data_IF_613802902059
#
_entry.id   IF_613802902059
#
_cell.length_a   1.000
_cell.length_b   1.000
_cell.length_c   1.000
_cell.angle_alpha   90.00
_cell.angle_beta   90.00
_cell.angle_gamma   90.00
#
_symmetry.space_group_name_H-M   'P 1'
#
loop_
_entity.id
_entity.type
_entity.pdbx_description
1 polymer ?
#
# COMPACT_ATOMS: atom_id res chain seq x y z
N UNK A 1 3.47 -0.05 -8.75
CA UNK A 1 4.49 1.08 -8.42
C UNK A 1 5.92 0.09 -8.15
N UNK A 2 7.26 0.83 -8.93
CA UNK A 2 8.20 -0.07 -8.31
C UNK A 2 9.29 1.14 -7.95
N UNK A 3 10.46 0.83 -7.33
CA UNK A 3 11.63 1.71 -6.87
C UNK A 3 12.26 1.26 -5.84
N UNK A 4 12.92 1.84 -5.40
CA UNK A 4 14.27 1.44 -4.38
C UNK A 4 13.83 2.34 -3.27
N UNK A 5 13.75 2.14 -1.92
CA UNK A 5 12.94 2.53 -0.46
C UNK A 5 14.87 3.03 -0.04
N UNK A 6 15.21 3.97 0.51
CA UNK A 6 16.05 4.36 1.90
C UNK A 6 15.15 4.46 2.87
N UNK A 7 15.65 4.13 4.41
CA UNK A 7 14.84 5.03 5.55
C UNK A 7 16.20 5.61 6.14
N UNK A 8 16.04 6.56 6.19
CA UNK A 8 16.37 7.47 7.49
C UNK A 8 16.14 7.53 8.67
N UNK A 9 16.90 6.62 9.59
CA UNK A 9 16.60 6.44 10.81
C UNK A 9 16.56 7.15 11.93
N UNK A 10 16.78 8.26 11.60
CA UNK A 10 17.20 9.44 12.65
C UNK A 10 15.62 10.52 12.73
N UNK A 11 15.30 10.69 11.01
CA UNK A 11 14.08 11.05 11.19
C UNK A 11 12.71 10.35 10.84
N UNK A 12 13.37 9.06 11.29
CA UNK A 12 11.95 7.54 11.06
C UNK A 12 11.54 8.43 9.63
N UNK A 13 11.83 8.37 8.78
CA UNK A 13 11.21 8.49 7.48
C UNK A 13 11.82 7.70 6.13
N UNK A 14 11.24 7.51 5.59
CA UNK A 14 11.76 6.45 4.15
C UNK A 14 11.38 7.94 3.22
N UNK A 15 12.19 7.35 2.40
CA UNK A 15 12.26 8.15 0.31
C UNK A 15 12.68 6.82 -0.49
N UNK A 16 11.88 7.36 -1.60
CA UNK A 16 11.89 6.41 -2.97
C UNK A 16 12.63 7.55 -3.69
N UNK A 17 13.38 6.43 -4.40
CA UNK A 17 14.07 6.76 -5.57
C UNK A 17 13.70 5.48 -7.18
N UNK A 18 14.02 6.14 -7.88
CA UNK A 18 13.56 5.48 -9.64
C UNK A 18 14.58 4.33 -9.45
N UNK A 19 15.76 5.07 -9.47
CA UNK A 19 17.09 4.08 -9.45
C UNK A 19 17.62 3.44 -7.68
N UNK A 20 18.65 2.21 -7.63
CA UNK A 20 19.54 2.02 -6.62
C UNK A 20 20.26 3.58 -6.24
N UNK A 21 20.54 3.15 -4.89
CA UNK A 21 21.29 4.11 -3.43
C UNK A 21 21.63 3.34 -3.18
N UNK A 22 23.12 4.09 -2.66
CA UNK A 22 23.73 3.62 -1.34
C UNK A 22 22.55 3.16 -0.29
N UNK A 23 22.46 2.23 0.24
CA UNK A 23 21.50 1.17 1.23
C UNK A 23 20.13 1.45 1.11
N UNK A 24 19.67 1.25 -0.32
CA UNK A 24 18.26 1.53 -0.96
C UNK A 24 18.03 -0.37 -0.81
N UNK A 25 16.05 -0.35 -1.22
CA UNK A 25 15.86 -1.88 -1.15
C UNK A 25 15.18 -1.81 -2.32
N UNK A 26 14.57 -2.43 -2.99
CA UNK A 26 13.85 -2.72 -3.79
C UNK A 26 11.93 -2.69 -3.08
N UNK A 27 11.34 -1.78 -3.83
CA UNK A 27 10.16 -1.76 -3.66
C UNK A 27 9.43 -2.36 -4.35
N UNK A 28 8.01 -2.34 -4.06
CA UNK A 28 7.45 -3.21 -5.10
C UNK A 28 5.69 -2.83 -4.59
N UNK A 29 5.12 -2.14 -4.86
CA UNK A 29 3.22 -2.42 -4.69
C UNK A 29 2.54 -2.64 -5.91
N UNK A 30 1.21 -3.33 -5.76
CA UNK A 30 0.32 -2.76 -7.08
C UNK A 30 -1.31 -2.31 -6.15
N UNK A 31 -1.43 -1.48 -7.28
CA UNK A 31 -2.92 -0.69 -6.54
C UNK A 31 -3.69 -0.76 -7.89
N UNK A 32 -4.97 -0.60 -7.57
CA UNK A 32 -6.52 -0.04 -8.08
C UNK A 32 -7.32 1.24 -7.20
N UNK A 33 -7.81 1.71 -8.09
CA UNK A 33 -8.61 2.67 -7.66
C UNK A 33 -10.09 2.22 -7.68
N UNK A 34 -10.67 2.41 -6.48
CA UNK A 34 -11.80 1.35 -5.90
C UNK A 34 -12.84 2.13 -6.19
N UNK A 35 -12.96 3.65 -5.93
CA UNK A 35 -14.29 4.32 -5.93
C UNK A 35 -13.60 5.91 -5.75
N UNK A 36 -14.09 6.73 -6.06
CA UNK A 36 -14.26 8.06 -6.42
C UNK A 36 -14.93 8.62 -4.78
N UNK A 37 -14.11 9.76 -4.45
CA UNK A 37 -14.45 10.06 -2.54
C UNK A 37 -14.34 11.72 -2.59
N UNK A 38 -15.34 12.36 -3.59
CA UNK A 38 -15.16 13.92 -4.33
C UNK A 38 -13.85 13.64 -4.76
N UNK A 39 -12.74 14.65 -4.23
CA UNK A 39 -11.97 15.18 -4.77
C UNK A 39 -10.75 13.71 -4.89
N UNK A 40 -10.63 13.35 -3.63
CA UNK A 40 -10.00 11.81 -3.90
C UNK A 40 -10.38 10.67 -3.78
N UNK A 41 -9.90 9.82 -3.95
CA UNK A 41 -10.12 8.32 -4.17
C UNK A 41 -9.87 7.02 -2.73
N UNK A 42 -10.20 6.10 -3.40
CA UNK A 42 -10.39 5.06 -2.27
C UNK A 42 -9.21 3.91 -3.03
N UNK A 43 -8.27 3.77 -2.95
CA UNK A 43 -7.42 3.08 -3.14
C UNK A 43 -6.80 1.48 -2.57
N UNK A 44 -7.45 0.43 -3.42
CA UNK A 44 -6.44 -0.43 -2.85
C UNK A 44 -5.36 -1.18 -3.29
N UNK A 45 -4.51 -1.44 -2.30
CA UNK A 45 -2.71 -1.76 -2.81
C UNK A 45 -3.08 -3.08 -2.05
N UNK A 46 -2.20 -3.82 -2.72
CA UNK A 46 -1.22 -5.19 -2.74
C UNK A 46 0.13 -5.01 -2.80
N UNK A 47 0.94 -5.57 -1.64
CA UNK A 47 1.94 -5.21 -1.03
C UNK A 47 2.71 -6.42 -1.46
N UNK A 48 3.87 -6.38 -2.86
CA UNK A 48 4.82 -7.44 -3.03
C UNK A 48 5.96 -7.66 -2.25
N UNK A 49 6.08 -5.97 -1.26
CA UNK A 49 7.40 -5.86 -0.44
C UNK A 49 6.72 -5.09 0.72
N UNK A 50 7.56 -5.49 1.96
CA UNK A 50 7.04 -4.93 3.09
C UNK A 50 7.45 -4.11 3.79
N UNK A 51 8.26 -2.69 3.43
CA UNK A 51 9.59 -2.11 3.49
C UNK A 51 8.85 -0.91 4.29
N UNK A 52 9.75 -0.41 5.49
CA UNK A 52 9.24 0.54 6.66
C UNK A 52 8.57 1.90 5.71
N UNK A 53 7.33 2.33 6.19
CA UNK A 53 6.46 3.61 5.63
C UNK A 53 6.36 2.94 3.57
N UNK A 54 6.32 2.10 3.28
CA UNK A 54 6.73 1.41 1.84
C UNK A 54 5.47 2.47 1.11
N UNK A 55 4.29 2.81 1.57
CA UNK A 55 3.08 3.16 0.87
C UNK A 55 3.13 4.41 0.98
N UNK A 56 3.27 5.35 2.11
CA UNK A 56 3.26 6.40 2.55
C UNK A 56 3.95 7.14 1.47
N UNK A 57 5.31 6.37 1.56
CA UNK A 57 6.80 7.09 0.91
C UNK A 57 6.26 7.20 -0.75
N UNK A 58 6.27 6.22 -1.66
CA UNK A 58 5.65 5.23 -2.53
C UNK A 58 4.64 6.38 -2.98
N UNK A 59 3.11 6.76 -2.53
CA UNK A 59 2.42 7.58 -3.01
C UNK A 59 2.86 9.49 -3.15
N UNK A 60 3.54 9.63 -1.64
CA UNK A 60 3.95 11.03 -1.59
C UNK A 60 5.05 11.41 -2.77
N UNK A 61 5.87 10.54 -3.11
CA UNK A 61 6.98 10.04 -4.61
C UNK A 61 6.40 10.61 -5.61
N UNK A 62 4.61 9.96 -5.76
CA UNK A 62 4.21 9.71 -6.74
C UNK A 62 3.07 11.42 -6.88
N UNK A 63 3.49 11.99 -5.99
CA UNK A 63 2.56 13.24 -5.53
C UNK A 63 0.64 13.45 -4.86
N UNK A 64 0.84 12.02 -4.25
CA UNK A 64 -0.71 11.71 -4.14
C UNK A 64 -0.02 11.18 -3.15
N UNK A 65 0.07 11.60 -1.53
CA UNK A 65 0.48 11.55 0.54
C UNK A 65 -1.10 11.14 0.47
N UNK A 66 -0.75 10.52 1.24
CA UNK A 66 -2.11 9.88 1.76
C UNK A 66 -2.74 10.57 2.73
N UNK A 67 -4.35 11.06 2.94
CA UNK A 67 -4.91 11.76 3.51
C UNK A 67 -4.52 11.66 5.14
N UNK A 68 -4.40 12.52 6.16
CA UNK A 68 -3.93 12.51 7.36
C UNK A 68 -2.51 11.90 7.71
N UNK A 69 -1.81 11.99 6.30
CA UNK A 69 -0.05 11.69 6.29
C UNK A 69 0.45 13.03 6.02
N UNK A 70 0.67 13.61 7.19
CA UNK A 70 1.47 15.07 7.53
C UNK A 70 2.82 14.50 7.63
N UNK A 71 3.44 13.47 7.93
CA UNK A 71 4.39 13.35 7.83
C UNK A 71 5.20 13.30 6.25
N UNK A 72 4.62 13.12 5.74
CA UNK A 72 5.22 12.94 4.23
C UNK A 72 4.11 14.18 3.03
N UNK A 73 3.47 14.78 3.59
CA UNK A 73 2.66 16.04 3.02
C UNK A 73 1.47 15.61 2.73
N UNK A 74 0.77 14.80 3.37
CA UNK A 74 -0.67 14.53 3.08
C UNK A 74 -1.46 15.35 4.13
N UNK A 75 -2.48 16.06 3.85
CA UNK A 75 -3.58 17.17 4.33
C UNK A 75 -3.94 16.37 5.25
N UNK A 76 -4.29 17.30 6.32
CA UNK A 76 -4.66 16.69 7.88
C UNK A 76 -6.02 17.25 8.75
N UNK A 77 -6.88 18.25 7.53
CA UNK A 77 -7.49 18.92 7.98
C UNK A 77 -8.72 18.24 8.11
N UNK A 78 -8.57 16.78 7.74
CA UNK A 78 -10.42 15.65 7.68
C UNK A 78 -9.34 14.58 9.06
N UNK A 79 -8.53 14.02 8.93
CA UNK A 79 -7.64 12.79 9.70
C UNK A 79 -6.78 13.47 10.51
N UNK A 80 -6.17 13.10 11.57
CA UNK A 80 -4.82 13.79 12.36
C UNK A 80 -3.96 12.41 12.29
N UNK A 81 -4.33 11.74 11.29
CA UNK A 81 -3.63 9.94 10.73
C UNK A 81 -3.73 9.64 9.82
N UNK A 82 -2.85 8.92 9.27
CA UNK A 82 -2.61 8.35 8.10
C UNK A 82 -4.02 7.72 7.62
N UNK A 83 -5.17 7.50 6.60
CA UNK A 83 -5.98 6.87 5.95
C UNK A 83 -5.22 6.04 5.21
N UNK A 84 -4.94 4.88 5.88
CA UNK A 84 -4.16 3.76 6.14
C UNK A 84 -4.50 2.22 6.73
N UNK A 85 -5.28 1.53 6.11
CA UNK A 85 -5.67 0.15 6.84
C UNK A 85 -5.14 -0.99 5.98
N UNK A 86 -4.59 -2.12 6.81
CA UNK A 86 -4.22 -3.52 6.37
C UNK A 86 -5.62 -4.27 6.67
N UNK A 87 -6.26 -4.08 5.70
CA UNK A 87 -7.96 -4.65 5.67
C UNK A 87 -8.19 -6.20 4.94
N UNK A 88 -7.27 -6.55 4.30
CA UNK A 88 -7.34 -7.84 4.17
C UNK A 88 -6.08 -9.00 4.40
N UNK A 89 -6.26 -9.70 4.93
CA UNK A 89 -4.74 -10.49 4.86
C UNK A 89 -5.14 -12.02 4.58
N UNK A 90 -4.36 -12.71 4.02
CA UNK A 90 -4.30 -14.02 3.71
C UNK A 90 -3.11 -14.53 3.53
N UNK A 91 -3.40 -15.60 4.26
CA UNK A 91 -2.05 -16.94 4.62
C UNK A 91 -1.95 -17.79 3.47
N UNK A 92 -0.50 -17.81 2.82
CA UNK A 92 0.05 -18.78 2.52
C UNK A 92 1.24 -19.52 2.92
N UNK A 93 1.21 -19.84 3.78
CA UNK A 93 2.47 -21.00 4.33
C UNK A 93 3.32 -21.55 3.46
N UNK A 94 4.62 -21.84 3.45
CA UNK A 94 5.34 -22.73 2.86
C UNK A 94 4.81 -24.28 3.35
N UNK A 95 4.75 -25.39 2.08
CA UNK A 95 4.44 -26.38 1.65
C UNK A 95 4.38 -27.49 3.33
N UNK A 96 5.74 -27.11 3.75
CA UNK A 96 6.67 -28.07 4.64
C UNK A 96 6.05 -27.14 6.28
N UNK A 97 5.65 -26.31 6.23
CA UNK A 97 5.09 -25.69 6.86
C UNK A 97 4.63 -26.32 8.53
N UNK A 98 4.94 -25.94 9.63
CA UNK A 98 3.93 -26.37 10.67
C UNK A 98 2.81 -25.60 10.68
N UNK A 99 2.83 -24.37 9.78
CA UNK A 99 1.60 -23.50 9.76
C UNK A 99 0.78 -24.18 8.46
N UNK A 100 0.86 -25.26 7.36
CA UNK A 100 0.24 -25.44 6.69
C UNK A 100 -1.00 -25.73 6.77
N UNK A 101 -1.81 -25.76 7.67
CA UNK A 101 -3.03 -25.92 8.01
C UNK A 101 -3.56 -24.33 8.16
N UNK A 102 -2.90 -23.08 7.85
CA UNK A 102 -3.45 -21.95 7.94
C UNK A 102 -3.72 -21.54 6.30
N UNK A 103 -2.96 -22.56 5.64
CA UNK A 103 -3.36 -22.16 4.08
C UNK A 103 -4.62 -21.99 3.79
N UNK A 104 -4.14 -20.35 2.46
CA UNK A 104 -5.71 -19.69 2.24
C UNK A 104 -6.82 -19.15 3.28
N UNK A 105 -6.15 -19.67 4.66
CA UNK A 105 -6.70 -18.46 5.62
C UNK A 105 -7.03 -17.00 5.42
N UNK A 106 -8.18 -16.52 5.86
CA UNK A 106 -8.56 -14.72 4.86
C UNK A 106 -9.22 -14.26 6.33
N UNK A 107 -8.41 -13.06 6.64
CA UNK A 107 -8.84 -12.28 7.60
C UNK A 107 -9.00 -10.68 7.15
N UNK A 108 -10.71 -10.11 7.71
CA UNK A 108 -10.74 -8.65 6.92
C UNK A 108 -11.28 -7.68 7.52
N UNK A 109 -11.22 -6.85 7.92
CA UNK A 109 -11.56 -5.34 8.57
C UNK A 109 -12.17 -4.70 7.89
N UNK A 110 -13.17 -3.81 8.24
CA UNK A 110 -13.40 -2.92 7.80
C UNK A 110 -12.60 -1.43 8.08
N UNK A 111 -11.87 -0.57 7.19
CA UNK A 111 -11.13 0.43 7.78
C UNK A 111 -11.93 1.54 8.21
N UNK A 112 -11.59 2.16 9.44
CA UNK A 112 -11.93 3.40 9.91
C UNK A 112 -12.51 4.60 9.32
N UNK A 113 -11.77 4.50 8.12
CA UNK A 113 -11.73 5.79 7.42
C UNK A 113 -13.14 5.49 6.40
N UNK A 114 -13.59 4.49 6.37
CA UNK A 114 -14.79 3.82 4.65
C UNK A 114 -16.06 4.56 4.85
N UNK A 115 -16.51 5.47 4.24
CA UNK A 115 -17.49 5.82 4.44
C UNK A 115 -18.89 4.94 4.60
N UNK A 116 -19.77 5.23 4.61
CA UNK A 116 -21.01 4.30 4.92
C UNK A 116 -21.17 4.41 3.23
N UNK A 117 -22.00 3.23 2.59
CA UNK A 117 -22.64 2.63 1.49
C UNK A 117 -21.38 2.02 0.49
N UNK A 118 -19.77 2.48 0.77
CA UNK A 118 -18.62 1.81 0.21
C UNK A 118 -18.41 0.59 0.07
N UNK A 119 -18.43 -0.26 -0.42
CA UNK A 119 -18.01 -1.55 -0.02
C UNK A 119 -16.67 -2.21 -0.43
N UNK A 120 -16.07 -2.79 -0.04
CA UNK A 120 -14.67 -2.97 -0.44
C UNK A 120 -14.48 -4.43 -1.18
N UNK A 121 -14.13 -4.73 -2.33
CA UNK A 121 -13.46 -5.94 -2.74
C UNK A 121 -13.39 -6.89 -2.03
N UNK A 122 -14.33 -7.82 -2.30
CA UNK A 122 -14.15 -9.25 -1.69
C UNK A 122 -12.82 -10.40 -1.62
N UNK A 123 -12.20 -9.93 -3.14
CA UNK A 123 -10.82 -10.73 -3.88
C UNK A 123 -9.84 -9.59 -3.72
N UNK A 124 -8.76 -9.52 -2.82
CA UNK A 124 -7.69 -8.53 -2.91
C UNK A 124 -7.04 -8.09 -4.32
N UNK A 125 -6.61 -7.46 -4.61
CA UNK A 125 -5.82 -6.68 -5.38
C UNK A 125 -5.15 -7.77 -6.26
N UNK A 126 -4.48 -8.69 -5.44
CA UNK A 126 -3.47 -9.56 -6.53
C UNK A 126 -4.34 -10.91 -7.28
N UNK A 127 -5.74 -10.47 -7.19
CA UNK A 127 -6.44 -11.47 -8.09
C UNK A 127 -7.17 -10.94 -9.37
N UNK A 128 -6.63 -9.55 -9.54
CA UNK A 128 -6.46 -9.06 -10.73
C UNK A 128 -5.82 -9.09 -12.07
N UNK A 129 -6.15 -9.82 -13.26
CA UNK A 129 -5.06 -10.05 -14.25
C UNK A 129 -3.77 -8.39 -14.33
N UNK A 130 -2.86 -8.72 -14.58
CA UNK A 130 -2.25 -7.84 -14.82
C UNK A 130 -1.99 -7.13 -16.23
N UNK A 131 -2.77 -6.12 -16.56
CA UNK A 131 -2.94 -5.26 -17.37
C UNK A 131 -0.96 -4.89 -17.46
N UNK A 132 0.03 -5.43 -17.78
CA UNK A 132 1.35 -4.63 -18.04
C UNK A 132 0.77 -3.78 -19.51
N UNK A 133 0.63 -2.68 -18.94
CA UNK A 133 0.87 -1.02 -19.99
C UNK A 133 2.61 -1.44 -19.97
N UNK A 134 2.52 -2.10 -20.88
CA UNK A 134 3.84 -1.33 -21.50
C UNK A 134 4.03 0.11 -21.31
N UNK A 135 4.89 0.93 -20.43
CA UNK A 135 5.39 1.78 -20.62
C UNK A 135 6.44 1.77 -21.92
N UNK A 136 6.10 1.88 -22.95
CA UNK A 136 6.89 2.10 -23.94
C UNK A 136 7.71 3.77 -23.59
N UNK A 137 9.31 3.55 -23.67
CA UNK A 137 9.98 4.52 -23.13
C UNK A 137 9.60 5.44 -22.38
#
# INVERSE_FOLDING_TARGET
>A
MRGHIVKDGRKNRSQVYSSPRPGSKPVHSRYRVVAPLGEDCLVEIALLTGRSHQIRAQFAAAGHPLLGDGKYGGPTDRYTRQALCAYLLRLHPEGDSPLAYLEGKTFSLRPWFLPEGVSLPREGAQSAPTADRKEEH
#
